data_IF_741598231958
#
_entry.id   IF_741598231958
#
_cell.length_a   1.000
_cell.length_b   1.000
_cell.length_c   1.000
_cell.angle_alpha   90.00
_cell.angle_beta   90.00
_cell.angle_gamma   90.00
#
_symmetry.space_group_name_H-M   'P 1'
#
loop_
_entity.id
_entity.type
_entity.pdbx_description
1 polymer ?
#
# COMPACT_ATOMS: atom_id res chain seq x y z
N UNK A 1 7.60 -32.01 22.06
CA UNK A 1 6.29 -32.06 21.62
C UNK A 1 5.10 -30.82 21.48
N UNK A 2 5.10 -30.57 23.08
CA UNK A 2 3.89 -29.42 23.23
C UNK A 2 4.42 -28.44 22.19
N UNK A 3 5.97 -27.85 22.56
CA UNK A 3 6.37 -26.34 21.58
C UNK A 3 5.72 -26.74 20.47
N UNK A 4 5.36 -28.00 19.63
CA UNK A 4 5.01 -28.28 18.26
C UNK A 4 3.58 -27.54 18.34
N UNK A 5 2.81 -27.98 18.95
CA UNK A 5 1.05 -27.16 18.52
C UNK A 5 1.01 -25.94 19.42
N UNK A 6 2.31 -25.10 19.71
CA UNK A 6 1.63 -23.59 19.83
C UNK A 6 1.85 -23.04 18.60
N UNK A 7 2.65 -23.54 17.49
CA UNK A 7 3.16 -22.75 15.93
C UNK A 7 1.60 -22.92 15.37
N UNK A 8 0.84 -24.36 15.58
CA UNK A 8 0.08 -24.00 14.78
C UNK A 8 -1.45 -23.07 15.14
N UNK A 9 -1.31 -22.62 16.84
CA UNK A 9 -2.36 -22.06 17.38
C UNK A 9 -1.99 -20.90 16.95
N UNK A 10 -0.84 -20.19 17.20
CA UNK A 10 -0.12 -18.81 16.75
C UNK A 10 -0.79 -18.39 15.53
N UNK A 11 -0.42 -19.45 14.00
CA UNK A 11 -0.92 -19.32 12.91
C UNK A 11 -2.55 -18.92 13.11
N UNK A 12 -3.43 -19.43 13.40
CA UNK A 12 -4.31 -19.59 13.60
C UNK A 12 -4.86 -18.21 14.10
N UNK A 13 -4.45 -17.85 15.45
CA UNK A 13 -4.83 -16.46 16.09
C UNK A 13 -4.48 -15.22 14.96
N UNK A 14 -3.36 -15.68 14.53
CA UNK A 14 -2.72 -14.10 13.63
C UNK A 14 -3.68 -14.37 12.08
N UNK A 15 -4.03 -15.30 11.72
CA UNK A 15 -4.62 -15.38 10.23
C UNK A 15 -6.56 -14.95 11.56
N UNK A 16 -6.98 -15.28 12.29
CA UNK A 16 -8.01 -14.46 12.71
C UNK A 16 -7.86 -13.09 12.88
N UNK A 17 -7.05 -12.65 13.47
CA UNK A 17 -6.80 -11.28 13.67
C UNK A 17 -6.51 -10.37 12.07
N UNK A 18 -5.99 -10.98 11.42
CA UNK A 18 -5.63 -10.70 10.06
C UNK A 18 -7.22 -10.73 9.20
N UNK A 19 -7.97 -11.53 9.49
CA UNK A 19 -9.31 -11.59 8.80
C UNK A 19 -10.50 -10.78 9.35
N UNK A 20 -10.66 -10.37 10.43
CA UNK A 20 -11.00 -9.54 11.28
C UNK A 20 -10.88 -8.11 10.73
N UNK A 21 -9.63 -7.91 10.44
CA UNK A 21 -8.99 -6.23 9.90
C UNK A 21 -9.69 -6.11 8.24
N UNK A 22 -9.43 -7.44 7.65
CA UNK A 22 -9.30 -7.22 6.36
C UNK A 22 -11.20 -7.05 5.73
N UNK A 23 -12.01 -7.49 7.07
CA UNK A 23 -13.59 -7.28 6.66
C UNK A 23 -13.90 -5.71 6.87
N UNK A 24 -13.08 -5.40 7.87
CA UNK A 24 -13.12 -3.96 7.96
C UNK A 24 -12.63 -2.88 6.75
N UNK A 25 -11.50 -3.24 6.05
CA UNK A 25 -10.41 -2.10 5.43
C UNK A 25 -11.11 -2.43 4.05
N UNK A 26 -11.11 -3.67 3.38
CA UNK A 26 -11.74 -3.81 2.25
C UNK A 26 -12.75 -3.35 1.55
N UNK A 27 -13.76 -2.52 2.22
CA UNK A 27 -14.71 -2.06 2.16
C UNK A 27 -14.76 -0.68 2.21
N UNK A 28 -13.57 -0.07 2.52
CA UNK A 28 -13.20 1.25 2.45
C UNK A 28 -12.02 1.62 1.84
N UNK A 29 -11.74 0.51 0.90
CA UNK A 29 -10.83 0.35 -0.42
C UNK A 29 -11.81 1.05 -1.22
N UNK A 30 -10.54 2.44 -2.08
CA UNK A 30 -11.49 2.72 -3.47
C UNK A 30 -10.44 2.71 -4.32
N UNK A 31 -11.25 2.13 -5.58
CA UNK A 31 -10.60 1.33 -6.93
C UNK A 31 -10.77 2.13 -7.72
N UNK A 32 -9.37 2.82 -8.55
CA UNK A 32 -9.59 3.61 -9.71
C UNK A 32 -8.67 3.22 -10.82
N UNK A 33 -9.28 3.32 -11.89
CA UNK A 33 -8.24 2.86 -13.07
C UNK A 33 -7.15 4.26 -13.91
N UNK A 34 -6.17 3.76 -13.51
CA UNK A 34 -5.36 4.72 -14.11
C UNK A 34 -4.79 4.57 -16.01
N UNK A 35 -4.68 5.70 -16.71
CA UNK A 35 -4.48 6.08 -17.93
C UNK A 35 -3.70 5.22 -18.31
N UNK A 36 -2.56 4.24 -17.72
CA UNK A 36 -2.02 2.95 -18.63
C UNK A 36 -2.44 1.60 -18.18
N UNK A 37 -4.11 1.78 -17.70
CA UNK A 37 -4.71 0.43 -17.81
C UNK A 37 -4.40 -0.15 -16.08
N UNK A 38 -3.42 -0.09 -15.25
CA UNK A 38 -3.40 0.19 -13.83
C UNK A 38 -4.81 0.10 -12.90
N UNK A 39 -5.00 -0.68 -12.13
CA UNK A 39 -5.88 -0.12 -11.52
C UNK A 39 -5.33 0.43 -9.87
N UNK A 40 -5.35 1.29 -9.37
CA UNK A 40 -4.75 1.81 -8.45
C UNK A 40 -5.79 1.50 -7.45
N UNK A 41 -5.71 1.05 -6.22
CA UNK A 41 -6.44 0.65 -5.05
C UNK A 41 -5.84 1.64 -3.94
N UNK A 42 -6.30 2.25 -3.47
CA UNK A 42 -6.12 3.47 -2.58
C UNK A 42 -7.15 3.22 -0.85
N UNK A 43 -5.90 3.15 0.37
CA UNK A 43 -6.57 2.71 1.95
C UNK A 43 -6.10 4.10 2.44
N UNK A 44 -7.12 4.42 2.79
CA UNK A 44 -6.60 5.65 4.22
C UNK A 44 -6.11 3.93 5.61
N UNK A 45 -5.09 3.62 5.74
CA UNK A 45 -4.88 2.93 6.91
C UNK A 45 -5.13 3.33 8.40
N UNK A 46 -4.90 4.69 8.79
CA UNK A 46 -4.90 5.19 9.39
C UNK A 46 -6.24 5.50 10.00
N UNK A 47 -7.58 5.63 9.02
CA UNK A 47 -8.86 6.22 9.05
C UNK A 47 -9.78 4.81 9.21
N UNK A 48 -9.16 3.57 8.27
CA UNK A 48 -10.19 2.50 8.29
C UNK A 48 -9.20 1.38 8.61
N UNK A 49 -8.77 1.10 9.28
CA UNK A 49 -7.79 0.08 9.95
C UNK A 49 -7.46 0.34 11.71
N UNK A 50 -7.63 -0.98 12.08
CA UNK A 50 -7.61 -0.41 13.77
C UNK A 50 -5.99 -0.57 14.36
N UNK A 51 -6.10 0.56 14.52
CA UNK A 51 -4.45 1.52 15.34
C UNK A 51 -4.31 0.11 16.47
N UNK A 52 -2.98 0.37 16.85
CA UNK A 52 -2.37 -0.70 17.52
C UNK A 52 -2.71 -2.02 17.70
N UNK A 53 -2.86 -2.65 16.71
CA UNK A 53 -3.11 -4.01 16.87
C UNK A 53 -2.67 -4.33 16.09
N UNK A 54 -2.39 -5.49 15.56
CA UNK A 54 -2.21 -6.90 14.70
C UNK A 54 -2.91 -6.78 13.89
N UNK A 55 -2.82 -6.98 12.06
CA UNK A 55 -1.93 -6.87 11.61
C UNK A 55 -1.62 -5.24 11.65
N UNK A 56 -0.54 -4.71 11.36
CA UNK A 56 0.47 -3.13 11.47
C UNK A 56 -0.07 -2.98 9.89
N UNK A 57 -0.02 -1.75 9.80
CA UNK A 57 -0.06 -0.38 8.10
C UNK A 57 0.13 -1.34 6.92
N UNK A 58 1.64 -1.89 7.44
CA UNK A 58 2.09 -2.38 6.29
C UNK A 58 2.27 -3.63 5.45
N UNK A 59 1.26 -4.24 6.70
CA UNK A 59 0.87 -5.83 6.36
C UNK A 59 -0.34 -5.56 5.60
N UNK A 60 -1.59 -5.52 6.72
CA UNK A 60 -2.96 -4.21 6.33
C UNK A 60 -2.59 -4.20 4.73
N UNK A 61 -1.79 -3.39 4.57
CA UNK A 61 -1.71 -2.99 2.93
C UNK A 61 -1.48 -3.73 2.41
N UNK A 62 -0.67 -4.82 2.72
CA UNK A 62 0.14 -5.83 1.90
C UNK A 62 -1.22 -7.15 1.55
N UNK A 63 -2.24 -7.37 2.81
CA UNK A 63 -3.24 -8.34 2.81
C UNK A 63 -4.01 -7.81 1.72
N UNK A 64 -4.41 -6.29 1.85
CA UNK A 64 -5.43 -6.13 0.80
C UNK A 64 -5.07 -6.23 -0.36
N UNK A 65 -3.61 -5.94 -0.66
CA UNK A 65 -3.19 -5.96 -2.02
C UNK A 65 -3.54 -7.47 -2.46
N UNK A 66 -2.80 -7.97 -1.38
CA UNK A 66 -2.94 -9.87 -2.53
C UNK A 66 -4.47 -10.17 -2.77
N UNK A 67 -5.54 -9.90 -1.77
CA UNK A 67 -6.90 -10.18 -2.42
C UNK A 67 -7.44 -9.80 -3.49
N UNK A 68 -6.46 -8.77 -3.19
CA UNK A 68 -6.88 -7.42 -4.93
C UNK A 68 -6.32 -8.42 -5.89
N UNK A 69 -5.08 -8.44 -5.74
CA UNK A 69 -4.60 -9.08 -7.15
C UNK A 69 -5.29 -10.56 -7.80
N UNK A 70 -5.60 -11.37 -6.34
CA UNK A 70 -6.45 -12.33 -6.56
C UNK A 70 -7.80 -12.08 -7.57
N UNK A 71 -8.38 -10.91 -6.88
CA UNK A 71 -9.86 -10.47 -7.42
C UNK A 71 -9.67 -9.73 -9.11
N UNK A 72 -8.58 -9.31 -9.27
CA UNK A 72 -8.19 -8.66 -10.24
C UNK A 72 -6.84 -9.33 -11.31
N UNK A 73 -6.59 -10.93 -11.51
CA UNK A 73 -5.76 -11.62 -11.48
C UNK A 73 -5.32 -11.22 -12.84
N UNK A 74 -5.78 -11.03 -14.03
CA UNK A 74 -5.29 -10.43 -15.73
C UNK A 74 -4.67 -9.00 -15.66
N UNK A 75 -5.13 -8.25 -15.02
CA UNK A 75 -4.60 -6.62 -14.78
C UNK A 75 -3.77 -6.42 -13.63
N UNK A 76 -2.37 -5.27 -13.85
CA UNK A 76 -1.58 -4.28 -13.51
C UNK A 76 -2.53 -4.29 -12.20
N UNK A 77 -2.20 -4.02 -10.74
CA UNK A 77 -2.88 -3.88 -9.97
C UNK A 77 -1.65 -2.88 -9.03
N UNK A 78 -1.85 -1.47 -8.68
CA UNK A 78 -1.29 -1.11 -7.48
C UNK A 78 -2.06 -0.92 -6.61
N UNK A 79 -1.39 -0.50 -4.80
CA UNK A 79 -1.99 -0.32 -3.69
C UNK A 79 -1.20 0.42 -3.34
N UNK A 80 -2.07 1.13 -2.81
CA UNK A 80 -1.32 2.57 -2.03
C UNK A 80 -2.32 2.66 -0.43
N UNK A 81 -1.74 1.90 0.51
CA UNK A 81 -2.11 2.33 1.79
C UNK A 81 -1.44 3.37 2.85
N UNK A 82 -1.96 4.29 2.74
CA UNK A 82 -1.22 5.92 3.77
C UNK A 82 -1.80 6.05 4.86
N UNK A 83 -1.10 6.53 5.69
CA UNK A 83 -1.39 7.88 6.61
C UNK A 83 -0.86 8.72 7.12
N UNK A 84 -1.01 9.22 8.09
CA UNK A 84 -1.14 11.01 8.10
C UNK A 84 0.31 11.29 7.75
N UNK A 85 1.75 10.73 7.55
CA UNK A 85 2.40 11.28 7.28
C UNK A 85 3.40 10.27 6.44
N UNK A 86 3.02 8.89 5.86
CA UNK A 86 3.31 8.13 5.08
C UNK A 86 2.37 7.18 4.35
N UNK A 87 3.16 6.69 3.33
CA UNK A 87 2.36 5.83 2.13
C UNK A 87 3.46 4.80 1.87
N UNK A 88 2.78 3.22 2.15
CA UNK A 88 2.86 2.21 1.60
C UNK A 88 2.52 1.60 0.33
N UNK A 89 3.66 1.17 -0.81
CA UNK A 89 2.74 0.98 -2.20
C UNK A 89 3.50 -0.61 -2.07
N UNK A 90 2.61 -1.15 -3.01
CA UNK A 90 2.69 -2.90 -3.53
C UNK A 90 2.03 -2.28 -5.00
N UNK A 91 2.62 -3.08 -6.07
CA UNK A 91 2.39 -3.46 -7.37
C UNK A 91 2.57 -4.60 -7.82
N UNK A 92 1.98 -5.17 -9.09
CA UNK A 92 2.14 -5.99 -9.35
C UNK A 92 1.64 -5.46 -11.07
N UNK A 93 2.34 -6.27 -12.19
CA UNK A 93 2.10 -5.86 -13.37
C UNK A 93 3.11 -4.35 -13.46
N UNK A 94 3.66 -3.60 -12.93
CA UNK A 94 3.68 -2.04 -13.31
C UNK A 94 5.18 -1.88 -12.39
N UNK A 95 5.61 -1.38 -13.91
CA UNK A 95 7.42 -1.21 -13.91
C UNK A 95 7.64 -0.24 -12.87
N UNK A 96 7.42 0.22 -10.84
CA UNK A 96 7.54 0.90 -10.55
C UNK A 96 9.07 1.57 -10.10
N UNK A 97 9.35 1.99 -10.54
CA UNK A 97 10.70 2.76 -9.64
C UNK A 97 10.58 3.54 -8.58
N UNK A 98 10.22 3.20 -7.56
CA UNK A 98 9.92 3.77 -6.04
C UNK A 98 11.48 5.02 -6.03
N UNK A 99 12.26 4.26 -6.02
CA UNK A 99 13.55 5.10 -5.55
C UNK A 99 13.79 6.75 -6.55
N UNK A 100 13.48 6.34 -7.86
CA UNK A 100 13.15 7.36 -8.65
C UNK A 100 11.79 8.52 -8.59
N UNK A 101 11.02 7.43 -8.42
CA UNK A 101 9.74 9.00 -8.35
C UNK A 101 9.87 9.76 -6.89
N UNK A 102 10.81 8.96 -5.87
CA UNK A 102 10.85 9.68 -4.37
C UNK A 102 11.89 10.61 -4.83
N UNK A 103 12.88 10.70 -5.81
CA UNK A 103 13.85 11.69 -5.87
C UNK A 103 13.12 12.85 -7.21
N UNK A 104 11.98 12.51 -7.73
CA UNK A 104 11.40 13.54 -8.62
C UNK A 104 10.38 13.73 -7.37
N UNK A 105 9.63 13.17 -6.42
CA UNK A 105 8.73 13.98 -5.86
C UNK A 105 9.68 15.07 -4.73
N UNK A 106 10.46 14.69 -4.68
CA UNK A 106 11.35 15.64 -3.57
C UNK A 106 11.63 17.17 -4.64
N UNK A 107 11.92 16.83 -5.67
CA UNK A 107 12.54 18.16 -6.89
C UNK A 107 11.16 18.90 -6.73
N UNK A 108 9.82 18.17 -7.38
CA UNK A 108 8.83 18.54 -7.64
C UNK A 108 7.91 19.27 -6.88
N UNK A 109 8.21 19.13 -5.16
CA UNK A 109 7.48 19.40 -4.38
C UNK A 109 8.64 19.96 -2.77
N UNK A 110 9.29 21.46 -3.03
CA UNK A 110 10.22 21.59 -2.04
C UNK A 110 9.26 21.84 -0.90
N UNK A 111 9.74 21.46 -0.01
CA UNK A 111 9.23 21.40 1.41
C UNK A 111 8.05 20.57 1.68
N UNK A 112 7.49 19.62 1.49
CA UNK A 112 7.17 18.17 1.26
C UNK A 112 8.11 17.36 2.34
N UNK A 113 9.40 17.46 2.55
CA UNK A 113 9.87 16.48 3.27
C UNK A 113 10.19 15.26 2.87
N UNK A 114 9.94 14.72 1.49
CA UNK A 114 10.07 13.18 0.70
C UNK A 114 10.82 13.10 1.30
N UNK A 115 10.80 11.52 1.74
CA UNK A 115 11.69 10.53 2.37
C UNK A 115 10.79 8.99 1.91
N UNK A 116 12.11 8.45 1.38
CA UNK A 116 11.15 6.43 0.80
C UNK A 116 12.21 5.96 0.39
N UNK A 117 12.28 5.23 0.63
CA UNK A 117 12.72 3.44 0.33
C UNK A 117 12.43 2.59 0.06
N UNK A 118 12.70 1.51 -0.76
CA UNK A 118 12.02 0.33 -1.35
C UNK A 118 13.06 -0.30 -1.70
N UNK A 119 11.98 -1.50 -2.65
CA UNK A 119 12.26 -2.07 -4.25
C UNK A 119 11.71 -1.36 -5.35
N UNK A 120 11.90 -2.23 -6.55
CA UNK A 120 11.10 -1.88 -7.62
C UNK A 120 9.68 -2.14 -7.31
N UNK A 121 9.04 -2.61 -6.58
CA UNK A 121 7.29 -3.73 -6.72
C UNK A 121 6.90 -2.91 -5.24
N UNK A 122 7.73 -3.05 -4.33
CA UNK A 122 7.05 -2.39 -2.73
C UNK A 122 8.79 -1.64 -2.41
N UNK A 123 7.73 -0.39 -1.66
CA UNK A 123 8.46 0.69 -0.92
C UNK A 123 7.29 1.31 0.49
N UNK A 124 7.98 2.18 0.99
CA UNK A 124 7.32 3.47 1.45
C UNK A 124 7.86 4.62 1.05
N UNK A 125 7.22 5.71 1.16
CA UNK A 125 6.98 6.85 0.92
C UNK A 125 6.82 7.53 2.72
N UNK A 126 7.50 8.21 3.38
CA UNK A 126 7.02 9.66 4.38
C UNK A 126 7.52 11.04 3.54
N UNK A 127 6.37 11.90 4.02
CA UNK A 127 6.21 13.15 3.71
C UNK A 127 5.57 13.31 5.36
N UNK A 128 5.59 15.21 4.89
CA UNK A 128 4.96 15.93 6.03
C UNK A 128 3.88 16.24 6.03
N UNK A 129 2.86 15.75 6.73
CA UNK A 129 1.34 15.64 7.03
C UNK A 129 0.33 16.52 6.03
N UNK A 130 0.87 17.96 6.16
CA UNK A 130 0.17 19.29 5.43
C UNK A 130 0.09 18.77 3.84
N UNK A 131 1.18 18.35 3.24
CA UNK A 131 1.65 17.87 2.37
C UNK A 131 1.09 16.38 1.44
N UNK A 132 0.18 16.18 2.50
CA UNK A 132 -0.04 14.75 2.15
C UNK A 132 -0.80 14.79 0.78
N UNK A 133 -1.83 15.29 0.77
CA UNK A 133 -2.48 15.34 -0.51
C UNK A 133 -2.41 15.16 -1.91
N UNK A 134 -0.92 16.57 -1.85
CA UNK A 134 -0.28 17.18 -3.79
C UNK A 134 0.86 15.44 -3.77
N UNK A 135 1.52 14.87 -2.53
CA UNK A 135 2.34 14.13 -2.44
C UNK A 135 1.51 12.58 -2.95
N UNK A 136 0.00 12.16 -2.97
CA UNK A 136 -0.60 11.67 -3.09
C UNK A 136 -1.02 11.40 -4.33
N UNK A 137 -1.56 12.77 -4.33
CA UNK A 137 -1.96 13.19 -5.95
C UNK A 137 -1.05 12.81 -7.23
N UNK A 138 0.36 13.72 -7.10
CA UNK A 138 1.67 13.40 -7.69
C UNK A 138 1.97 12.20 -8.28
N UNK A 139 1.94 11.25 -7.13
CA UNK A 139 2.36 9.77 -6.69
C UNK A 139 1.34 9.04 -7.83
N UNK A 140 -0.06 9.41 -7.72
CA UNK A 140 -0.92 8.41 -8.41
C UNK A 140 -0.66 8.69 -9.98
N UNK A 141 -0.48 10.12 -9.94
CA UNK A 141 -0.12 10.44 -11.70
C UNK A 141 1.40 10.18 -12.01
N UNK A 142 2.40 9.66 -11.40
CA UNK A 142 3.16 9.33 -12.00
C UNK A 142 3.12 7.48 -12.23
N UNK A 143 2.49 7.18 -11.47
CA UNK A 143 1.89 5.64 -11.33
C UNK A 143 1.22 5.80 -12.75
N UNK A 144 0.64 6.72 -12.72
CA UNK A 144 -0.24 6.62 -13.82
C UNK A 144 0.54 7.07 -15.59
N UNK A 145 1.83 7.27 -15.17
CA UNK A 145 2.23 7.35 -16.59
C UNK A 145 3.84 6.34 -16.72
N UNK A 146 3.74 4.78 -15.97
CA UNK A 146 4.33 4.15 -15.73
C UNK A 146 4.43 2.90 -16.91
N UNK A 147 5.01 2.47 -17.63
CA UNK A 147 4.54 1.29 -18.11
C UNK A 147 3.95 0.03 -17.52
N UNK A 148 3.01 -1.06 -18.08
CA UNK A 148 2.48 -2.03 -17.43
C UNK A 148 3.06 -2.89 -18.19
N UNK A 149 2.91 -4.19 -17.52
CA UNK A 149 3.39 -5.66 -18.31
C UNK A 149 2.30 -5.97 -18.68
#
# INVERSE_FOLDING_TARGET
ERHNQLVPLLVKQANEAINMQMDVCMQAVKAQKLPNGAILNVLDVEKFALKFTFPPPGKTSGEVHDRLCKKYADKPVVTLGFGPDFAVLRSRGVLMNIPRMVQELRKEIPGAGVNGGGHLVVGSIKFVEGMRQEVLAKLAEKIGCVDVE
#
